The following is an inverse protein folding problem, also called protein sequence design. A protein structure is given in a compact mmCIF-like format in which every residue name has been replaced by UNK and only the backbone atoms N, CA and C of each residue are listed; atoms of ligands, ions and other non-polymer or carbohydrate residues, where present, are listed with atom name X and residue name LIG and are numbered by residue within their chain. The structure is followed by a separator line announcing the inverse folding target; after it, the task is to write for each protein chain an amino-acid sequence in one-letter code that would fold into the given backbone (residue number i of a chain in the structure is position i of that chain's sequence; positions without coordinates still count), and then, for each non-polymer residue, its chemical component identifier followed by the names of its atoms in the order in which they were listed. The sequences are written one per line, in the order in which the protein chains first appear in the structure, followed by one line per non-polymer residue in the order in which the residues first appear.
data_IF_952583981219
#
_entry.id   IF_952583981219
#
_cell.length_a   1.000
_cell.length_b   1.000
_cell.length_c   1.000
_cell.angle_alpha   90.00
_cell.angle_beta   90.00
_cell.angle_gamma   90.00
#
_symmetry.space_group_name_H-M   'P 1'
#
loop_
_entity.id
_entity.type
_entity.pdbx_description
1 polymer ?
#
# COMPACT_ATOMS: atom_id res chain seq x y z
N UNK A 1 0.60 -7.89 27.98
CA UNK A 1 1.12 -8.12 26.54
C UNK A 1 1.44 -6.53 25.79
N UNK A 2 2.70 -6.21 25.55
CA UNK A 2 3.02 -5.12 24.38
C UNK A 2 2.75 -6.14 22.95
N UNK A 3 3.59 -4.93 21.86
CA UNK A 3 3.13 -5.65 20.56
C UNK A 3 4.18 -6.54 20.35
N UNK A 4 5.70 -6.48 20.99
CA UNK A 4 6.61 -6.44 20.89
C UNK A 4 6.95 -8.39 21.22
N UNK A 5 6.27 -7.93 22.20
CA UNK A 5 5.74 -9.36 23.23
C UNK A 5 5.09 -10.36 22.24
N UNK A 6 3.51 -9.86 22.07
CA UNK A 6 3.15 -11.05 21.40
C UNK A 6 3.35 -10.97 19.75
N UNK A 7 4.56 -10.35 18.85
CA UNK A 7 5.21 -10.83 17.91
C UNK A 7 5.77 -11.86 17.88
N UNK A 8 6.67 -11.55 18.78
CA UNK A 8 7.77 -12.87 19.16
C UNK A 8 7.08 -14.05 19.11
N UNK A 9 6.46 -14.32 20.28
CA UNK A 9 5.53 -15.16 20.63
C UNK A 9 4.69 -15.75 20.08
N UNK A 10 4.71 -14.64 18.82
CA UNK A 10 3.84 -15.49 17.24
C UNK A 10 4.73 -16.10 16.57
N UNK A 11 6.16 -15.61 16.09
CA UNK A 11 7.03 -16.02 15.54
C UNK A 11 8.16 -17.36 16.15
N UNK A 12 7.73 -17.38 17.37
CA UNK A 12 8.03 -18.80 18.10
C UNK A 12 7.05 -19.92 17.98
N UNK A 13 5.94 -19.33 17.68
CA UNK A 13 4.93 -20.49 17.06
C UNK A 13 5.07 -20.79 16.03
N UNK A 14 5.10 -19.85 15.15
CA UNK A 14 5.35 -20.06 13.63
C UNK A 14 6.86 -20.78 12.82
N UNK A 15 8.14 -20.93 13.81
CA UNK A 15 9.22 -21.30 13.61
C UNK A 15 9.16 -23.09 13.88
N UNK A 16 7.97 -23.58 14.68
CA UNK A 16 7.79 -24.81 15.18
C UNK A 16 6.51 -25.43 14.54
N UNK A 17 5.86 -24.67 13.56
CA UNK A 17 4.49 -24.77 12.95
C UNK A 17 4.49 -26.04 12.43
N UNK A 18 5.83 -26.93 11.99
CA UNK A 18 5.12 -28.63 11.58
C UNK A 18 5.49 -29.21 12.06
N UNK A 19 4.99 -29.23 13.73
CA UNK A 19 4.40 -29.57 15.20
C UNK A 19 3.33 -29.42 15.36
N UNK A 20 2.79 -27.95 15.15
CA UNK A 20 2.04 -27.81 16.30
C UNK A 20 0.62 -27.66 15.71
N UNK A 21 -0.41 -27.77 16.28
CA UNK A 21 -2.07 -27.77 15.84
C UNK A 21 -2.38 -26.05 14.85
N UNK A 22 -3.55 -25.79 13.92
CA UNK A 22 -3.65 -24.50 13.39
C UNK A 22 -4.05 -24.15 14.85
N UNK A 23 -5.06 -24.38 15.81
CA UNK A 23 -5.81 -23.63 16.42
C UNK A 23 -4.64 -22.72 17.75
N UNK A 24 -3.64 -23.53 18.19
CA UNK A 24 -2.42 -22.58 18.64
C UNK A 24 -1.92 -21.41 17.59
N UNK A 25 -1.44 -21.97 16.61
CA UNK A 25 -1.43 -20.51 15.56
C UNK A 25 -2.59 -19.32 15.67
N UNK A 26 -3.92 -19.81 14.94
CA UNK A 26 -5.05 -19.11 15.63
C UNK A 26 -5.03 -18.54 16.36
N UNK A 27 -4.64 -18.84 17.94
CA UNK A 27 -4.96 -18.38 19.27
C UNK A 27 -3.68 -16.79 18.97
N UNK A 28 -2.46 -17.61 18.93
CA UNK A 28 -1.10 -16.55 18.85
C UNK A 28 -1.57 -15.15 17.76
N UNK A 29 -2.55 -15.47 16.78
CA UNK A 29 -2.45 -14.79 15.58
C UNK A 29 -3.11 -13.38 16.41
N UNK A 30 -4.57 -14.34 16.79
CA UNK A 30 -5.18 -13.05 17.44
C UNK A 30 -4.58 -12.26 18.43
N UNK A 31 -3.89 -12.86 19.03
CA UNK A 31 -3.42 -12.00 20.48
C UNK A 31 -2.50 -10.93 19.66
N UNK A 32 -1.34 -11.42 18.45
CA UNK A 32 -0.62 -10.17 17.78
C UNK A 32 -1.59 -9.34 17.44
N UNK A 33 -2.32 -9.54 16.42
CA UNK A 33 -3.38 -9.14 15.65
C UNK A 33 -3.89 -7.77 16.60
N UNK A 34 -4.56 -8.10 17.91
CA UNK A 34 -5.30 -7.17 18.88
C UNK A 34 -4.25 -6.07 19.18
N UNK A 35 -2.86 -6.05 19.84
CA UNK A 35 -1.83 -5.20 20.09
C UNK A 35 -1.55 -4.66 18.85
N UNK A 36 -1.40 -5.03 17.80
CA UNK A 36 -0.77 -4.76 16.70
C UNK A 36 -2.22 -3.54 16.16
N UNK A 37 -3.37 -3.62 16.40
CA UNK A 37 -4.47 -2.96 15.79
C UNK A 37 -4.37 -1.89 17.04
N UNK A 38 -3.57 -2.05 18.12
CA UNK A 38 -4.12 -1.35 19.65
C UNK A 38 -2.89 -0.04 19.55
N UNK A 39 -1.86 -0.65 19.05
CA UNK A 39 -0.66 0.42 18.36
C UNK A 39 -0.36 1.66 17.38
N UNK A 40 -1.23 0.58 16.22
CA UNK A 40 -1.64 1.30 15.12
C UNK A 40 -2.33 2.60 15.41
N UNK A 41 -3.30 2.31 16.07
CA UNK A 41 -4.46 3.93 16.89
C UNK A 41 -3.99 4.65 17.87
N UNK A 42 -2.61 4.63 18.13
CA UNK A 42 -1.76 5.56 18.77
C UNK A 42 -0.41 6.32 17.59
N UNK A 43 -1.15 6.12 16.06
CA UNK A 43 -0.23 6.67 15.63
C UNK A 43 -0.67 7.85 15.40
N UNK A 44 0.27 8.73 15.30
CA UNK A 44 0.20 10.09 14.57
C UNK A 44 1.42 10.85 13.27
N UNK A 45 0.97 11.42 12.86
CA UNK A 45 1.97 11.72 11.82
C UNK A 45 3.14 12.27 12.03
N UNK A 46 3.53 13.01 13.34
CA UNK A 46 4.87 12.78 13.58
C UNK A 46 5.92 12.17 14.17
N UNK A 47 5.33 11.27 14.86
CA UNK A 47 5.39 9.95 14.94
C UNK A 47 5.81 9.03 13.82
N UNK A 48 5.11 8.80 12.79
CA UNK A 48 4.87 8.00 11.77
C UNK A 48 6.20 8.54 11.06
N UNK A 49 6.36 9.68 10.85
CA UNK A 49 7.31 10.26 9.87
C UNK A 49 8.93 10.07 10.56
N UNK A 50 8.78 10.63 12.00
CA UNK A 50 9.89 10.16 12.78
C UNK A 50 10.98 8.88 12.57
N UNK A 51 9.59 7.89 12.81
CA UNK A 51 10.04 6.20 12.88
C UNK A 51 10.30 5.87 10.87
N UNK A 52 10.08 6.77 10.13
CA UNK A 52 10.39 6.52 8.53
C UNK A 52 9.58 5.19 8.39
N UNK A 53 7.85 5.90 8.79
CA UNK A 53 6.65 5.01 8.42
C UNK A 53 5.84 5.28 7.42
N UNK A 54 6.11 7.28 7.06
CA UNK A 54 5.11 8.02 6.74
C UNK A 54 4.68 7.71 5.23
N UNK A 55 3.78 7.14 4.53
CA UNK A 55 3.52 7.38 3.35
C UNK A 55 2.86 8.61 3.16
N UNK A 56 3.02 8.92 1.98
CA UNK A 56 2.61 10.16 1.06
C UNK A 56 1.72 9.67 -0.38
N UNK A 57 0.67 10.35 -0.97
CA UNK A 57 0.56 9.89 -2.22
C UNK A 57 -0.58 11.16 -2.40
N UNK A 58 0.11 12.07 -3.86
CA UNK A 58 -0.32 12.97 -4.26
C UNK A 58 -1.37 12.92 -5.31
N UNK A 59 -2.54 13.25 -5.27
CA UNK A 59 -3.32 13.52 -6.64
C UNK A 59 -3.89 14.58 -6.85
N UNK A 60 -3.82 14.93 -8.18
CA UNK A 60 -4.40 16.36 -8.24
C UNK A 60 -6.18 16.61 -8.13
N UNK A 61 -6.59 17.34 -7.50
CA UNK A 61 -7.94 17.56 -7.40
C UNK A 61 -8.76 18.39 -8.83
N UNK A 62 -7.81 18.85 -9.80
CA UNK A 62 -7.52 19.82 -10.91
C UNK A 62 -8.88 19.19 -11.61
N UNK A 63 -10.05 19.92 -10.96
CA UNK A 63 -11.67 19.91 -11.41
C UNK A 63 -12.46 19.42 -10.06
N UNK A 64 -13.60 19.96 -9.95
CA UNK A 64 -14.58 19.75 -9.57
C UNK A 64 -15.96 18.61 -10.09
N UNK A 65 -14.98 18.24 -11.25
CA UNK A 65 -15.69 17.12 -11.33
C UNK A 65 -14.79 15.70 -10.51
N UNK A 66 -15.76 14.29 -10.38
CA UNK A 66 -14.88 13.32 -10.10
C UNK A 66 -14.25 12.61 -11.17
N UNK A 67 -13.24 13.07 -11.84
CA UNK A 67 -12.78 12.97 -12.89
C UNK A 67 -11.44 12.23 -12.46
N UNK A 68 -10.90 11.72 -11.58
CA UNK A 68 -10.32 11.08 -10.93
C UNK A 68 -10.65 9.70 -10.54
N UNK A 69 -12.20 9.60 -10.21
CA UNK A 69 -12.73 8.31 -11.06
C UNK A 69 -12.48 7.83 -12.80
N UNK A 70 -12.03 8.67 -13.35
CA UNK A 70 -11.74 8.19 -14.53
C UNK A 70 -11.61 6.71 -15.26
N UNK A 71 -12.47 6.06 -15.68
CA UNK A 71 -12.58 5.14 -16.59
C UNK A 71 -11.03 5.06 -17.40
N UNK A 72 -9.92 4.62 -16.85
CA UNK A 72 -8.76 3.99 -17.55
C UNK A 72 -9.09 3.10 -18.34
N UNK A 73 -8.96 3.23 -19.68
CA UNK A 73 -8.24 2.48 -20.99
C UNK A 73 -7.44 2.16 -20.59
N UNK A 74 -6.43 1.05 -20.28
CA UNK A 74 -5.41 0.66 -20.51
C UNK A 74 -4.64 -0.04 -21.93
N UNK A 75 -4.69 1.45 -22.62
CA UNK A 75 -4.08 1.05 -23.46
C UNK A 75 -2.18 0.18 -23.26
N UNK A 76 -2.44 -0.64 -24.12
CA UNK A 76 -1.06 -1.63 -23.80
C UNK A 76 -0.23 -2.18 -22.93
N UNK A 77 -0.73 -2.91 -22.47
CA UNK A 77 -0.66 -4.00 -22.04
C UNK A 77 -0.07 -4.98 -22.12
N UNK A 78 1.46 -5.02 -22.91
CA UNK A 78 2.01 -6.21 -23.60
C UNK A 78 1.63 -7.47 -22.37
N UNK A 79 1.11 -8.22 -22.99
CA UNK A 79 0.86 -9.35 -22.33
C UNK A 79 2.38 -10.09 -22.04
N UNK A 80 2.26 -10.70 -20.65
CA UNK A 80 2.96 -10.99 -20.28
C UNK A 80 2.43 -12.45 -19.89
N UNK A 81 2.28 -13.15 -21.26
CA UNK A 81 2.19 -14.72 -21.28
C UNK A 81 3.84 -15.04 -21.08
N UNK A 82 4.56 -16.26 -20.62
CA UNK A 82 5.17 -16.72 -20.25
C UNK A 82 6.21 -17.20 -21.60
N UNK A 83 5.43 -17.10 -22.79
CA UNK A 83 5.82 -17.15 -24.25
C UNK A 83 5.92 -16.14 -25.14
N UNK A 84 6.04 -14.73 -24.84
CA UNK A 84 6.46 -13.53 -25.53
C UNK A 84 5.35 -13.42 -26.58
N UNK A 85 3.93 -13.54 -26.85
CA UNK A 85 3.30 -13.59 -27.77
C UNK A 85 2.47 -11.38 -27.50
N UNK A 86 2.73 -10.80 -28.26
CA UNK A 86 1.98 -9.72 -28.02
C UNK A 86 0.74 -9.21 -28.86
N UNK A 87 -0.33 -9.57 -28.23
CA UNK A 87 -1.33 -9.19 -28.93
C UNK A 87 -2.21 -7.90 -28.55
N UNK A 88 -1.99 -6.97 -28.68
CA UNK A 88 -2.26 -5.91 -28.34
C UNK A 88 -3.96 -5.53 -27.89
N UNK A 89 -4.17 -6.04 -26.95
CA UNK A 89 -5.74 -6.16 -26.38
C UNK A 89 -5.90 -4.92 -25.22
N UNK A 90 -6.62 -4.43 -25.74
CA UNK A 90 -7.46 -3.42 -24.90
C UNK A 90 -7.93 -4.01 -23.59
N UNK A 91 -8.08 -3.16 -22.68
CA UNK A 91 -9.21 -3.78 -21.39
C UNK A 91 -9.68 -2.30 -20.54
N UNK A 92 -10.80 -2.43 -20.24
CA UNK A 92 -11.43 -1.40 -19.74
C UNK A 92 -12.02 -1.43 -18.25
N UNK A 93 -11.43 -0.31 -17.52
CA UNK A 93 -11.48 -0.97 -16.25
C UNK A 93 -11.66 0.55 -14.97
N UNK A 94 -12.34 0.46 -14.14
CA UNK A 94 -12.25 1.04 -13.55
C UNK A 94 -11.22 0.96 -12.35
N UNK A 95 -10.75 2.14 -12.35
CA UNK A 95 -9.27 2.17 -11.30
C UNK A 95 -9.14 4.04 -10.91
N UNK A 96 -9.66 3.28 -9.44
CA UNK A 96 -10.17 4.71 -8.18
C UNK A 96 -9.05 5.48 -7.56
N UNK A 97 -8.58 6.78 -8.14
CA UNK A 97 -7.13 7.06 -7.22
C UNK A 97 -7.54 8.40 -6.81
N UNK A 98 -8.87 8.27 -7.01
CA UNK A 98 -9.07 9.69 -5.64
C UNK A 98 -9.20 9.49 -4.32
N UNK A 99 -9.49 11.01 -4.13
CA UNK A 99 -9.36 10.72 -2.73
C UNK A 99 -10.50 9.82 -1.88
N UNK A 100 -12.07 9.87 -2.15
CA UNK A 100 -12.94 8.71 -1.91
C UNK A 100 -12.68 7.11 -2.47
N UNK A 101 -11.85 6.87 -3.38
CA UNK A 101 -11.34 5.33 -3.39
C UNK A 101 -10.39 5.11 -2.64
N UNK A 102 -9.58 6.27 -2.17
CA UNK A 102 -8.36 5.60 -1.27
C UNK A 102 -9.41 5.38 0.23
N UNK A 103 -10.38 6.10 0.25
CA UNK A 103 -11.12 5.96 1.92
C UNK A 103 -12.09 4.72 1.55
N UNK A 104 -12.54 4.62 0.21
CA UNK A 104 -13.17 2.79 0.17
C UNK A 104 -12.30 2.05 0.14
N UNK A 105 -10.79 2.52 -0.20
CA UNK A 105 -9.72 1.40 0.45
C UNK A 105 -9.61 0.77 1.55
N UNK A 106 -10.06 1.88 2.72
CA UNK A 106 -9.79 1.21 4.26
C UNK A 106 -10.89 0.97 4.81
N UNK A 107 -12.30 0.25 4.02
CA UNK A 107 -13.20 -0.44 4.41
C UNK A 107 -13.10 -2.03 4.15
N UNK A 108 -13.08 -2.21 5.02
CA UNK A 108 -12.70 -3.97 4.93
C UNK A 108 -13.82 -4.26 4.33
N UNK A 109 -14.72 -4.81 4.05
CA UNK A 109 -16.08 -4.97 3.32
C UNK A 109 -15.97 -5.04 1.67
N UNK A 110 -15.12 -3.79 1.12
CA UNK A 110 -14.49 -4.04 -0.09
C UNK A 110 -13.85 -5.81 -0.79
N UNK A 111 -13.14 -6.12 0.48
CA UNK A 111 -11.79 -6.71 0.42
C UNK A 111 -12.03 -8.16 0.72
N UNK A 112 -12.75 -7.89 1.48
CA UNK A 112 -13.35 -9.30 2.23
C UNK A 112 -14.91 -9.36 3.31
N UNK A 113 -16.11 -10.04 3.05
CA UNK A 113 -17.38 -9.88 3.84
C UNK A 113 -17.73 -11.14 3.95
N UNK A 114 -16.58 -12.23 4.73
CA UNK A 114 -16.63 -13.39 5.08
C UNK A 114 -16.20 -14.47 4.21
N UNK A 115 -16.64 -16.06 4.62
CA UNK A 115 -15.96 -17.01 3.97
C UNK A 115 -16.88 -16.99 2.79
N UNK A 116 -16.31 -17.85 1.21
CA UNK A 116 -17.01 -17.59 -0.09
C UNK A 116 -17.62 -16.25 -0.67
N UNK A 117 -17.05 -15.19 0.14
CA UNK A 117 -17.42 -13.99 -0.36
C UNK A 117 -16.45 -13.37 -1.51
N UNK A 118 -17.09 -12.71 -2.45
CA UNK A 118 -16.02 -11.98 -3.44
C UNK A 118 -15.36 -10.93 -3.18
N UNK A 119 -14.53 -10.75 -3.61
CA UNK A 119 -13.65 -9.45 -3.29
C UNK A 119 -14.49 -8.34 -4.24
N UNK A 120 -15.08 -6.99 -3.64
CA UNK A 120 -16.04 -6.17 -4.09
C UNK A 120 -14.65 -5.18 -5.17
N UNK A 121 -13.38 -5.13 -4.58
CA UNK A 121 -12.25 -4.31 -5.00
C UNK A 121 -12.45 -4.00 -6.39
N UNK A 122 -12.73 -5.00 -7.38
CA UNK A 122 -12.38 -5.04 -8.73
C UNK A 122 -13.75 -4.40 -9.47
N UNK A 123 -14.81 -4.42 -8.51
CA UNK A 123 -15.85 -3.63 -8.86
C UNK A 123 -15.74 -2.33 -9.00
N UNK A 124 -15.33 -1.70 -7.90
CA UNK A 124 -15.05 -0.41 -7.75
C UNK A 124 -13.73 0.16 -8.24
N UNK A 125 -12.95 -0.67 -8.45
CA UNK A 125 -11.18 0.18 -9.21
C UNK A 125 -10.62 0.22 -7.86
N UNK A 126 -10.25 -0.51 -6.56
CA UNK A 126 -9.63 -0.35 -5.30
C UNK A 126 -8.68 -1.35 -5.34
N UNK A 127 -7.98 -0.73 -6.22
CA UNK A 127 -6.53 -1.99 -6.70
C UNK A 127 -5.57 -1.08 -5.61
N UNK A 128 -4.08 -1.64 -5.68
CA UNK A 128 -3.14 -1.00 -5.04
C UNK A 128 -2.92 0.54 -5.53
N UNK A 129 -2.32 0.96 -5.13
CA UNK A 129 -1.96 2.58 -5.65
C UNK A 129 -0.06 2.87 -5.13
N UNK A 130 0.32 3.65 -5.46
CA UNK A 130 1.41 3.92 -5.49
C UNK A 130 1.62 5.38 -5.14
N UNK A 131 2.67 5.14 -3.91
CA UNK A 131 3.00 6.09 -2.96
C UNK A 131 4.56 6.87 -2.60
N UNK A 132 4.64 7.55 -1.79
CA UNK A 132 5.98 7.85 -1.79
C UNK A 132 5.98 7.79 -0.30
N UNK A 133 7.47 6.73 0.39
CA UNK A 133 8.15 6.29 1.90
C UNK A 133 8.61 8.28 2.12
N UNK A 134 8.06 8.62 3.47
CA UNK A 134 8.83 9.55 3.74
C UNK A 134 10.13 9.10 4.81
N UNK A 135 11.19 9.98 3.99
CA UNK A 135 12.40 9.86 5.29
C UNK A 135 12.14 11.20 6.45
N UNK A 136 12.64 10.89 7.67
CA UNK A 136 12.77 12.23 8.33
C UNK A 136 13.97 12.74 8.26
N UNK A 137 15.27 13.00 7.19
CA UNK A 137 15.71 13.78 7.49
C UNK A 137 15.52 14.89 6.62
N UNK A 138 14.48 15.21 5.87
CA UNK A 138 13.91 16.11 5.04
C UNK A 138 12.68 16.72 4.79
N UNK A 139 12.39 18.07 4.64
CA UNK A 139 11.27 18.14 4.51
C UNK A 139 10.61 17.56 3.73
N UNK A 140 8.99 17.19 3.98
CA UNK A 140 8.20 16.73 3.16
C UNK A 140 7.78 17.16 1.90
N UNK A 141 7.62 18.47 1.85
CA UNK A 141 7.65 19.03 0.60
C UNK A 141 8.70 18.34 -0.62
N UNK A 142 10.04 18.43 -0.17
CA UNK A 142 10.96 18.05 -0.78
C UNK A 142 11.54 16.85 -1.25
N UNK A 143 10.49 15.89 -0.65
CA UNK A 143 10.65 14.25 -1.01
C UNK A 143 9.27 13.89 -1.84
N UNK A 144 8.20 14.52 -2.69
CA UNK A 144 7.07 14.74 -3.54
C UNK A 144 7.97 14.57 -4.86
N UNK A 145 7.08 13.76 -5.85
CA UNK A 145 7.40 13.73 -7.06
C UNK A 145 6.72 14.76 -7.90
N UNK A 146 5.35 15.45 -7.45
CA UNK A 146 4.61 16.62 -7.59
C UNK A 146 4.98 17.51 -6.87
N UNK A 147 5.23 18.23 -7.96
CA UNK A 147 5.82 19.51 -7.34
C UNK A 147 5.02 20.76 -7.05
N UNK A 148 4.23 20.59 -5.32
CA UNK A 148 3.27 21.41 -4.79
C UNK A 148 3.71 23.00 -4.81
N UNK A 149 4.50 23.42 -5.01
CA UNK A 149 5.05 24.71 -5.61
C UNK A 149 4.33 25.51 -7.15
N UNK A 150 4.40 24.11 -7.72
CA UNK A 150 4.19 24.53 -9.45
C UNK A 150 2.74 24.79 -10.10
N UNK A 151 2.30 25.58 -8.90
CA UNK A 151 0.29 26.35 -9.50
C UNK A 151 -0.52 25.02 -9.61
N UNK A 152 0.00 23.52 -9.31
CA UNK A 152 -1.52 22.63 -9.71
C UNK A 152 -2.29 22.91 -8.63
N UNK A 153 -2.99 23.82 -8.57
CA UNK A 153 -4.00 24.26 -7.53
C UNK A 153 -4.72 23.04 -7.35
N UNK A 154 -5.25 22.44 -6.22
CA UNK A 154 -5.85 21.14 -5.83
C UNK A 154 -5.30 20.25 -5.74
N UNK A 155 -3.95 19.93 -5.61
CA UNK A 155 -3.00 18.73 -5.63
C UNK A 155 -3.08 18.14 -3.81
N UNK A 156 -4.07 17.14 -3.49
CA UNK A 156 -4.57 16.19 -2.18
C UNK A 156 -3.40 15.69 -2.12
N UNK A 157 -2.50 15.74 -0.63
CA UNK A 157 -1.86 14.96 0.04
C UNK A 157 -2.70 14.14 0.51
N UNK A 158 -2.46 12.72 0.98
CA UNK A 158 -2.98 11.70 1.51
C UNK A 158 -1.63 11.01 2.49
N UNK A 159 -1.78 11.24 3.84
CA UNK A 159 -1.11 10.49 4.57
C UNK A 159 -1.24 9.28 5.06
N UNK A 160 -0.86 8.36 5.17
CA UNK A 160 -1.11 6.71 5.88
C UNK A 160 0.49 6.49 6.25
N UNK A 161 0.45 6.36 8.03
CA UNK A 161 1.36 5.27 8.90
C UNK A 161 1.17 3.95 7.83
N UNK A 162 2.61 3.56 8.05
CA UNK A 162 2.88 1.85 7.89
C UNK A 162 3.04 1.36 8.93
N UNK A 163 2.83 -0.45 8.59
CA UNK A 163 3.70 -0.54 10.21
C UNK A 163 4.72 -1.33 9.97
N UNK A 164 5.15 -1.46 10.91
CA UNK A 164 6.36 -2.19 11.07
C UNK A 164 7.05 -3.46 10.47
N UNK A 165 7.84 -3.15 9.93
CA UNK A 165 8.88 -4.37 8.62
C UNK A 165 8.26 -5.72 9.12
N UNK A 166 8.99 -5.89 10.46
CA UNK A 166 8.54 -7.36 11.16
C UNK A 166 6.85 -7.70 10.92
N UNK A 167 5.88 -6.57 11.30
CA UNK A 167 4.12 -7.65 11.07
C UNK A 167 3.76 -7.47 9.77
N UNK A 168 4.75 -6.86 9.04
CA UNK A 168 4.23 -7.00 7.37
C UNK A 168 4.89 -8.37 7.04
N UNK A 169 6.62 -8.77 7.30
CA UNK A 169 6.56 -10.31 7.20
C UNK A 169 6.23 -11.15 7.36
N UNK A 170 5.42 -10.85 9.19
CA UNK A 170 4.73 -11.95 9.70
C UNK A 170 2.93 -12.05 9.29
N UNK A 171 2.54 -11.23 8.37
CA UNK A 171 1.72 -11.30 7.81
C UNK A 171 1.99 -12.09 6.49
N UNK A 172 2.99 -11.94 5.52
CA UNK A 172 3.38 -12.46 4.66
C UNK A 172 3.88 -14.09 4.44
N UNK A 173 4.90 -14.38 5.88
CA UNK A 173 4.74 -16.07 6.12
C UNK A 173 3.79 -16.37 5.65
N UNK A 174 2.73 -16.06 6.72
CA UNK A 174 1.24 -16.85 7.48
C UNK A 174 0.47 -16.67 5.60
N UNK A 175 0.32 -15.55 4.99
CA UNK A 175 0.01 -15.52 3.63
C UNK A 175 0.62 -16.84 2.96
N UNK A 176 1.73 -17.06 2.84
CA UNK A 176 2.46 -18.14 1.93
C UNK A 176 1.87 -19.37 2.72
N UNK A 177 1.92 -19.91 3.87
CA UNK A 177 1.29 -21.20 4.61
C UNK A 177 -0.46 -21.37 4.15
N UNK A 178 -1.20 -20.17 4.23
CA UNK A 178 -2.70 -20.56 3.56
C UNK A 178 -3.06 -20.87 2.21
N UNK A 179 -1.94 -20.17 1.40
CA UNK A 179 -1.64 -20.18 0.04
C UNK A 179 -1.84 -21.70 0.13
N UNK A 180 -0.83 -22.20 0.29
CA UNK A 180 -0.63 -23.50 0.45
C UNK A 180 -1.55 -24.63 1.08
N UNK A 181 -1.94 -24.39 1.70
CA UNK A 181 -3.17 -25.18 2.53
C UNK A 181 -4.59 -24.04 2.15
N UNK A 182 -4.99 -23.75 1.39
CA UNK A 182 -6.77 -23.33 1.55
C UNK A 182 -7.68 -23.76 2.20
N UNK A 183 -7.93 -24.86 2.25
CA UNK A 183 -8.48 -25.60 3.33
C UNK A 183 -8.50 -25.44 5.21
N UNK A 184 -6.99 -24.84 5.22
CA UNK A 184 -6.90 -24.47 6.48
C UNK A 184 -7.89 -23.41 6.93
N UNK A 185 -8.00 -23.52 8.20
CA UNK A 185 -9.09 -22.68 9.60
C UNK A 185 -8.70 -21.40 9.64
N UNK A 186 -7.13 -21.25 9.26
CA UNK A 186 -6.60 -20.06 9.38
C UNK A 186 -6.57 -18.92 8.17
N UNK A 187 -7.05 -19.97 6.94
CA UNK A 187 -7.35 -19.10 5.55
C UNK A 187 -8.91 -17.87 5.79
N UNK A 188 -9.57 -17.77 6.69
CA UNK A 188 -10.64 -16.96 6.45
C UNK A 188 -10.19 -15.82 7.72
N UNK A 189 -9.49 -16.62 8.74
CA UNK A 189 -8.64 -14.89 9.29
C UNK A 189 -7.93 -14.90 8.82
N UNK A 190 -6.51 -14.79 8.18
CA UNK A 190 -5.89 -14.15 7.72
C UNK A 190 -6.24 -13.29 5.78
N UNK A 191 -7.43 -13.68 5.63
CA UNK A 191 -8.36 -12.86 4.59
C UNK A 191 -8.56 -12.08 5.52
N UNK A 192 -9.20 -12.10 6.53
CA UNK A 192 -9.55 -10.62 7.05
C UNK A 192 -8.83 -10.10 8.01
N UNK A 193 -7.79 -10.51 7.80
CA UNK A 193 -6.29 -9.65 8.56
C UNK A 193 -5.96 -8.78 6.86
N UNK A 194 -5.32 -9.21 6.21
CA UNK A 194 -5.40 -8.87 4.89
C UNK A 194 -6.37 -7.68 4.02
N UNK A 195 -7.61 -7.73 4.35
CA UNK A 195 -8.06 -6.65 4.16
C UNK A 195 -7.95 -5.53 5.53
N UNK A 196 -7.87 -5.42 6.39
CA UNK A 196 -7.56 -4.54 8.18
C UNK A 196 -6.08 -4.31 8.16
N UNK A 197 -5.17 -4.43 7.19
CA UNK A 197 -3.97 -4.44 7.33
C UNK A 197 -2.79 -3.37 5.96
N UNK A 198 -2.80 -2.00 6.54
CA UNK A 198 -2.57 -1.40 5.46
C UNK A 198 -0.70 -1.75 5.14
N UNK A 199 -0.24 -1.82 3.73
CA UNK A 199 1.11 -2.67 3.72
C UNK A 199 1.99 -2.43 2.63
N UNK A 200 2.91 -2.41 2.24
CA UNK A 200 3.69 -2.05 1.02
C UNK A 200 3.55 -3.67 0.16
N UNK A 201 3.59 -3.30 -0.99
CA UNK A 201 3.55 -5.07 -2.03
C UNK A 201 4.43 -4.99 -2.58
N UNK A 202 5.35 -3.68 -3.30
CA UNK A 202 6.52 -3.58 -3.92
C UNK A 202 7.48 -2.33 -3.56
N UNK A 203 8.66 -2.12 -3.40
CA UNK A 203 9.27 -0.87 -2.82
C UNK A 203 10.48 -1.21 -3.59
N UNK A 204 11.16 0.12 -4.18
CA UNK A 204 12.43 0.23 -4.59
C UNK A 204 12.70 2.08 -4.31
N UNK A 205 14.29 2.05 -4.03
CA UNK A 205 14.57 3.29 -4.16
C UNK A 205 14.32 4.08 -5.36
N UNK A 206 14.24 3.65 -6.23
CA UNK A 206 13.52 5.14 -7.28
C UNK A 206 12.43 4.69 -7.50
N UNK A 207 11.72 5.68 -8.48
CA UNK A 207 10.44 5.47 -9.72
C UNK A 207 10.11 3.61 -10.13
N UNK A 208 9.53 3.10 -9.45
CA UNK A 208 9.08 1.67 -9.94
C UNK A 208 8.38 1.51 -11.21
N UNK A 209 8.01 2.74 -11.60
CA UNK A 209 7.09 2.62 -13.29
C UNK A 209 5.74 2.05 -12.84
N UNK A 210 5.34 1.77 -10.99
CA UNK A 210 4.12 0.91 -11.01
C UNK A 210 2.68 1.21 -12.22
N UNK A 211 2.29 0.34 -12.48
CA UNK A 211 1.43 0.57 -13.49
C UNK A 211 0.05 -0.58 -13.27
N UNK A 212 -1.07 -0.35 -14.12
CA UNK A 212 -2.03 -1.58 -14.05
C UNK A 212 -1.59 -2.77 -15.22
N UNK A 213 -1.31 -3.65 -14.58
CA UNK A 213 -1.03 -5.07 -15.63
C UNK A 213 -2.31 -6.17 -15.68
N UNK A 214 -2.55 -6.44 -16.52
CA UNK A 214 -3.45 -7.44 -17.09
C UNK A 214 -3.39 -9.06 -17.45
N UNK A 215 -3.51 -9.93 -16.64
CA UNK A 215 -3.16 -11.59 -16.55
C UNK A 215 -3.80 -12.34 -16.98
N UNK A 216 -4.26 -13.28 -18.25
CA UNK A 216 -4.95 -14.03 -18.64
C UNK A 216 -4.75 -15.14 -17.53
N UNK A 217 -6.42 -15.50 -17.05
CA UNK A 217 -6.32 -16.66 -15.89
C UNK A 217 -6.29 -17.83 -16.91
N UNK A 218 -5.16 -19.10 -15.90
CA UNK A 218 -5.35 -20.04 -17.14
C UNK A 218 -7.05 -20.92 -17.54
N UNK A 219 -7.12 -21.17 -18.37
CA UNK A 219 -7.64 -21.93 -18.64
C UNK A 219 -8.70 -22.50 -17.60
N UNK A 220 -8.27 -23.47 -17.19
CA UNK A 220 -8.09 -24.22 -15.65
C UNK A 220 -8.93 -23.78 -14.74
N UNK A 221 -8.94 -22.20 -14.43
CA UNK A 221 -9.54 -21.18 -13.87
C UNK A 221 -11.02 -21.19 -13.99
N UNK A 222 -11.82 -21.62 -12.29
CA UNK A 222 -12.84 -21.54 -12.71
C UNK A 222 -13.85 -20.71 -12.56
N UNK A 223 -12.86 -19.28 -12.68
CA UNK A 223 -13.23 -17.84 -13.21
C UNK A 223 -13.16 -17.13 -14.37
N UNK A 224 -13.38 -17.22 -15.45
CA UNK A 224 -13.04 -16.95 -16.75
C UNK A 224 -12.52 -15.38 -16.44
N UNK A 225 -11.64 -15.04 -17.51
CA UNK A 225 -11.52 -13.49 -17.91
C UNK A 225 -10.05 -12.85 -17.45
N UNK A 226 -9.50 -11.91 -17.58
CA UNK A 226 -8.62 -11.38 -16.57
C UNK A 226 -8.34 -10.86 -15.32
N UNK A 227 -7.26 -11.04 -14.84
CA UNK A 227 -6.91 -10.82 -13.31
C UNK A 227 -5.63 -9.38 -13.60
N UNK A 228 -6.52 -8.52 -13.47
CA UNK A 228 -5.88 -6.83 -13.06
C UNK A 228 -4.77 -6.75 -11.73
N UNK A 229 -4.01 -6.48 -11.29
CA UNK A 229 -2.70 -6.38 -10.60
C UNK A 229 -2.07 -4.63 -10.82
N UNK A 230 -2.03 -3.83 -9.84
CA UNK A 230 -1.35 -2.61 -10.06
C UNK A 230 0.07 -3.20 -9.35
N UNK A 231 1.22 -2.99 -10.10
CA UNK A 231 2.37 -3.10 -9.59
C UNK A 231 3.29 -2.97 -10.49
N UNK A 232 4.42 -3.48 -10.61
CA UNK A 232 5.78 -3.48 -11.44
C UNK A 232 5.52 -3.44 -13.21
N UNK A 233 6.05 -2.64 -13.68
CA UNK A 233 5.27 -2.85 -14.98
C UNK A 233 6.34 -4.02 -16.02
N UNK A 234 6.27 -3.71 -17.17
CA UNK A 234 6.82 -4.45 -18.14
C UNK A 234 8.56 -3.96 -18.15
N UNK A 235 8.68 -3.07 -17.44
CA UNK A 235 10.29 -2.07 -17.66
C UNK A 235 10.41 -1.68 -16.76
N UNK A 236 11.56 -1.31 -16.11
CA UNK A 236 12.14 -0.62 -14.83
C UNK A 236 13.15 -0.16 -15.38
N UNK A 237 13.41 1.43 -14.57
CA UNK A 237 14.38 2.27 -14.65
C UNK A 237 15.65 1.95 -13.96
N UNK A 238 16.28 1.86 -14.74
CA UNK A 238 17.78 1.01 -13.90
C UNK A 238 18.62 2.78 -13.33
N UNK A 239 19.16 2.81 -12.53
CA UNK A 239 20.69 3.57 -11.73
C UNK A 239 21.79 3.90 -12.76
N UNK A 240 21.55 5.02 -13.06
CA UNK A 240 22.59 5.61 -13.88
C UNK A 240 22.76 4.91 -15.16
N UNK A 241 21.45 4.62 -15.96
CA UNK A 241 21.72 4.19 -17.63
C UNK A 241 20.22 5.34 -17.87
N UNK A 242 20.79 5.71 -19.29
CA UNK A 242 19.85 6.01 -20.34
C UNK A 242 19.02 4.99 -21.05
N UNK A 243 17.77 4.60 -19.96
CA UNK A 243 16.77 3.84 -20.61
C UNK A 243 15.91 2.93 -19.41
N UNK A 244 15.35 2.32 -19.71
CA UNK A 244 14.50 0.81 -19.35
C UNK A 244 15.05 -0.18 -20.00
N UNK A 245 15.03 -1.44 -18.53
CA UNK A 245 15.90 -3.18 -18.96
C UNK A 245 13.71 -3.60 -18.90
N UNK A 246 13.90 -4.77 -19.34
CA UNK A 246 12.77 -5.77 -19.43
C UNK A 246 13.03 -5.97 -17.79
N UNK A 247 11.62 -6.20 -16.94
CA UNK A 247 11.46 -6.72 -15.77
C UNK A 247 11.53 -8.50 -15.96
N UNK A 248 12.91 -8.77 -14.85
CA UNK A 248 12.33 -10.70 -14.43
C UNK A 248 12.14 -10.75 -13.39
N UNK A 249 11.41 -12.08 -12.92
CA UNK A 249 11.20 -12.80 -11.64
C UNK A 249 11.97 -12.36 -10.65
N UNK A 250 13.46 -12.65 -11.18
CA UNK A 250 14.38 -11.90 -9.98
C UNK A 250 14.32 -10.24 -9.15
N UNK A 251 13.28 -9.93 -10.22
CA UNK A 251 13.31 -8.22 -9.91
C UNK A 251 11.80 -8.16 -9.17
N UNK A 252 10.82 -8.53 -9.30
CA UNK A 252 9.61 -8.86 -8.73
C UNK A 252 9.65 -9.49 -7.36
N UNK A 253 11.00 -10.37 -7.30
CA UNK A 253 10.67 -10.90 -5.87
C UNK A 253 11.56 -10.11 -4.86
N UNK A 254 12.70 -9.14 -5.43
CA UNK A 254 13.37 -8.51 -4.90
C UNK A 254 12.89 -7.58 -4.64
N UNK A 255 11.82 -6.46 -5.25
CA UNK A 255 10.91 -5.13 -5.09
C UNK A 255 10.35 -6.03 -3.87
N UNK A 256 9.68 -7.26 -4.04
CA UNK A 256 8.37 -7.77 -3.18
C UNK A 256 9.12 -7.61 -1.34
N UNK A 257 10.97 -8.22 -1.38
CA UNK A 257 11.52 -8.51 -0.58
C UNK A 257 11.75 -7.17 0.14
N UNK A 258 12.13 -6.08 -0.33
CA UNK A 258 12.61 -4.70 -0.10
C UNK A 258 11.13 -4.30 0.31
N UNK A 259 9.90 -4.16 0.31
CA UNK A 259 8.76 -4.10 0.68
C UNK A 259 8.97 -4.64 2.30
N UNK A 260 9.55 -5.59 2.91
CA UNK A 260 10.04 -5.74 4.08
C UNK A 260 11.45 -5.60 5.14
N UNK A 261 11.80 -4.54 3.99
CA UNK A 261 13.28 -4.18 4.70
C UNK A 261 13.39 -2.20 4.42
N UNK A 262 11.71 -1.66 4.42
CA UNK A 262 11.40 -0.12 3.38
C UNK A 262 12.29 0.41 4.10
N UNK A 263 12.53 0.51 5.53
CA UNK A 263 13.07 1.83 5.43
C UNK A 263 14.45 1.96 5.55
N UNK A 264 15.75 0.73 5.24
CA UNK A 264 16.49 0.48 4.77
C UNK A 264 16.70 1.02 3.12
N UNK A 265 15.52 0.94 2.80
CA UNK A 265 15.38 2.04 1.21
C UNK A 265 15.93 3.21 1.43
N UNK A 266 15.58 3.48 2.23
CA UNK A 266 15.39 5.10 2.80
C UNK A 266 16.52 5.59 2.66
N UNK A 267 17.97 4.78 3.89
CA UNK A 267 18.81 5.46 4.61
C UNK A 267 19.94 4.89 3.67
N UNK A 268 19.60 4.57 2.16
CA UNK A 268 20.70 4.00 1.03
C UNK A 268 20.77 5.29 1.20
N UNK A 269 22.18 5.83 1.37
CA UNK A 269 23.17 7.18 0.67
C UNK A 269 22.96 7.66 -0.29
N UNK A 270 21.99 7.21 -1.50
CA UNK A 270 22.31 7.41 -2.99
C UNK A 270 21.32 8.36 -3.37
N UNK A 271 21.16 9.18 -3.32
CA UNK A 271 20.82 10.44 -4.03
C UNK A 271 19.40 10.30 -4.60
N UNK A 272 18.53 9.48 -4.41
CA UNK A 272 17.06 9.01 -5.21
C UNK A 272 16.48 10.31 -4.71
N UNK A 273 15.95 11.30 -5.81
CA UNK A 273 15.25 12.64 -5.01
C UNK A 273 13.45 11.90 -4.30
N UNK A 274 13.60 10.74 -5.25
CA UNK A 274 11.92 10.26 -5.06
C UNK A 274 12.13 8.69 -5.18
N UNK A 275 11.35 8.34 -4.20
CA UNK A 275 11.10 6.61 -4.27
C UNK A 275 9.53 6.42 -4.35
N UNK A 276 9.44 5.13 -5.09
CA UNK A 276 8.54 4.64 -5.37
C UNK A 276 7.86 3.46 -4.46
N UNK A 277 6.44 3.08 -4.01
CA UNK A 277 6.25 1.83 -3.35
C UNK A 277 4.88 1.71 -3.65
N UNK A 278 4.59 0.84 -4.08
CA UNK A 278 2.77 0.54 -3.96
C UNK A 278 2.23 -0.57 -2.73
N UNK A 279 1.88 0.33 -2.36
CA UNK A 279 0.57 0.15 -1.21
C UNK A 279 -0.62 0.04 -1.46
N UNK A 280 -0.81 -0.87 -0.46
CA UNK A 280 -2.33 -1.15 0.20
C UNK A 280 -2.85 -0.83 1.40
N UNK A 281 -3.51 0.56 0.96
CA UNK A 281 -4.72 1.55 1.71
C UNK A 281 -5.47 0.32 2.07
N UNK A 282 -5.68 0.31 3.43
CA UNK A 282 -6.38 -0.60 4.42
C UNK A 282 -6.85 0.13 5.75
N UNK A 283 -7.77 -0.31 6.23
CA UNK A 283 -8.35 0.48 7.68
C UNK A 283 -6.92 0.22 8.83
N UNK A 284 -6.45 1.48 8.91
CA UNK A 284 -5.66 2.07 10.04
C UNK A 284 -6.53 1.56 11.61
N UNK A 285 -5.67 1.18 12.45
CA UNK A 285 -6.38 1.07 13.88
C UNK A 285 -7.45 0.02 14.02
N UNK A 286 -8.45 0.56 15.06
CA UNK A 286 -9.68 0.02 15.09
C UNK A 286 -10.98 0.23 13.73
N UNK A 287 -10.30 1.50 12.96
CA UNK A 287 -11.52 2.40 12.42
C UNK A 287 -11.14 3.28 13.17
N UNK A 288 -11.01 3.70 14.04
CA UNK A 288 -12.03 5.20 14.53
C UNK A 288 -10.53 5.95 14.43
N UNK A 289 -9.62 5.53 14.03
CA UNK A 289 -8.58 6.86 13.77
C UNK A 289 -8.72 7.57 12.82
N UNK A 290 -8.07 8.79 12.80
CA UNK A 290 -8.08 9.73 11.84
C UNK A 290 -7.34 9.76 10.79
N UNK A 291 -6.88 8.13 10.06
CA UNK A 291 -6.33 8.03 9.17
C UNK A 291 -7.11 7.06 7.93
N UNK A 292 -6.85 7.53 6.36
CA UNK A 292 -5.92 8.53 6.38
C UNK A 292 -6.18 10.08 6.60
N UNK A 293 -5.36 11.18 6.83
CA UNK A 293 -5.20 12.26 6.28
C UNK A 293 -5.17 13.03 5.16
N UNK A 294 -5.95 13.52 5.08
CA UNK A 294 -5.87 14.37 3.18
C UNK A 294 -5.93 15.69 3.96
N UNK A 295 -4.60 16.31 2.98
CA UNK A 295 -4.29 17.87 3.36
C UNK A 295 -3.88 18.56 2.00
N UNK A 296 -3.92 19.99 2.25
CA UNK A 296 -3.49 20.78 1.00
C UNK A 296 -2.58 21.71 1.59
N UNK A 297 -1.29 21.54 0.66
CA UNK A 297 -0.14 22.08 0.88
C UNK A 297 -0.93 23.73 0.91
N UNK A 298 -0.22 24.32 1.86
CA UNK A 298 -0.13 25.96 1.91
C UNK A 298 1.48 26.41 2.26
N UNK A 299 1.84 26.80 1.37
CA UNK A 299 3.32 27.40 0.63
C UNK A 299 3.72 28.08 1.70
N UNK A 300 2.86 29.60 1.71
CA UNK A 300 3.17 30.65 2.80
C UNK A 300 3.65 30.02 4.32
N UNK A 301 2.47 29.29 4.99
CA UNK A 301 3.28 28.52 6.40
C UNK A 301 3.87 27.09 6.25
N UNK A 302 4.23 26.43 4.73
CA UNK A 302 5.17 25.12 4.74
C UNK A 302 4.08 24.07 5.56
N UNK A 303 3.21 24.35 5.51
CA UNK A 303 2.24 23.19 6.23
C UNK A 303 1.13 22.31 5.27
N UNK A 304 0.65 21.39 5.76
CA UNK A 304 -0.65 20.55 4.91
C UNK A 304 -2.00 21.20 6.03
N UNK A 305 -2.69 22.41 5.61
CA UNK A 305 -3.68 22.04 5.99
C UNK A 305 -4.85 20.94 6.20
N UNK A 306 -5.06 20.18 7.21
CA UNK A 306 -6.25 18.79 7.03
C UNK A 306 -7.34 19.18 6.66
N UNK A 307 -8.00 18.17 6.22
CA UNK A 307 -9.55 18.54 5.55
C UNK A 307 -10.23 16.95 5.71
N UNK A 308 -11.79 16.76 6.11
CA UNK A 308 -12.06 15.61 6.27
C UNK A 308 -12.45 15.60 4.69
N UNK A 309 -12.77 14.49 3.64
CA UNK A 309 -12.42 14.00 2.46
C UNK A 309 -14.33 14.04 2.54
N UNK A 310 -15.01 13.93 3.12
CA UNK A 310 -16.55 13.92 3.02
C UNK A 310 -17.36 15.14 2.75
N UNK A 311 -16.65 16.00 3.81
CA UNK A 311 -17.57 17.43 4.19
C UNK A 311 -17.19 18.09 3.34
N UNK A 312 -15.41 17.93 2.68
CA UNK A 312 -14.50 18.92 2.55
C UNK A 312 -13.99 20.14 3.25
N UNK A 313 -14.64 20.17 4.54
CA UNK A 313 -14.64 21.06 5.66
C UNK A 313 -13.16 20.94 6.21
N UNK A 314 -12.04 21.91 6.59
CA UNK A 314 -10.91 22.08 7.32
C UNK A 314 -11.35 21.35 8.76
N UNK A 315 -10.50 20.49 9.16
CA UNK A 315 -10.82 20.17 10.49
C UNK A 315 -10.33 21.09 11.91
N UNK A 316 -9.04 22.10 11.16
CA UNK A 316 -8.31 23.30 12.12
C UNK A 316 -6.76 22.45 12.59
N UNK A 317 -6.72 21.00 12.00
CA UNK A 317 -5.15 20.39 12.07
C UNK A 317 -4.09 20.60 10.47
N UNK A 318 -2.92 21.21 11.27
CA UNK A 318 -1.55 21.20 10.05
C UNK A 318 -1.09 20.24 10.26
N UNK A 319 -0.59 19.83 9.28
CA UNK A 319 0.88 19.06 9.32
C UNK A 319 1.95 19.94 8.86
N UNK A 320 2.68 20.06 9.64
CA UNK A 320 3.78 20.95 9.55
C UNK A 320 5.17 20.10 8.37
N UNK A 321 5.85 21.04 7.72
CA UNK A 321 6.46 20.35 6.48
C UNK A 321 7.34 19.61 6.59
N UNK A 322 8.03 19.78 8.49
CA UNK A 322 8.87 19.18 8.95
C UNK A 322 8.26 18.80 10.15
N UNK A 323 7.44 17.59 10.84
CA UNK A 323 6.89 17.35 11.65
C UNK A 323 7.49 17.59 12.80
N UNK A 324 7.42 17.89 14.32
CA UNK A 324 8.12 18.25 15.06
C UNK A 324 8.10 16.55 15.74
N UNK A 325 9.34 16.63 16.54
CA UNK A 325 9.77 15.51 17.10
C UNK A 325 8.34 15.70 18.91
N UNK A 326 8.37 14.30 18.59
CA UNK A 326 7.01 14.08 19.82
C UNK A 326 8.46 13.69 20.99
N UNK A 327 8.32 14.64 22.13
CA UNK A 327 9.02 14.35 23.05
C UNK A 327 9.13 13.17 24.47
#
# INVERSE_FOLDING_TARGET
MNLIEARNDFIDVLEVADERPEPIIASYAKVWWREFKKWESKDTVSKAFHESRLSIRVYNNCDGSDSSSKWQTIYESTMATPFGESGKKSYDHIYDVSGQGVLARTMPSFFYNGPGSQSLKYRYGLHDLSASLLTREKPISEQLFLALDRGKHGAVAVFMPLPEPEDMHLLHVVDHIVKKYPESSLCPLFREYRSKMTRIKLAYENDIGAQMIAFDRPSSSHKPGVKLKYGLGNRIKEKGLIGTRPVTPEDREQLAENAFHYKDILTSEKRAKYNEITIAYRQHGDGSTSFPKFGVWNAPVKSFGVFDINSGQYTGEEILDYPPRLQ
#
